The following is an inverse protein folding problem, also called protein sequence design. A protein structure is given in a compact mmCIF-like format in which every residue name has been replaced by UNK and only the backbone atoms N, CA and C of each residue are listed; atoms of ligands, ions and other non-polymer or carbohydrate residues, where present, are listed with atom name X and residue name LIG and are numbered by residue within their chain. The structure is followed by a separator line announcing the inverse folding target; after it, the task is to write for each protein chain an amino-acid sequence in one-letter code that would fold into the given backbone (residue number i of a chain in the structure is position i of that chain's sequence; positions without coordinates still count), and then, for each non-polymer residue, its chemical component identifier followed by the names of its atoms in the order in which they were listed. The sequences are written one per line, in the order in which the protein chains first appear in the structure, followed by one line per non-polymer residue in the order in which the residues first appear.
data_IF_003311369597
#
_entry.id   IF_003311369597
#
_cell.length_a   1.000
_cell.length_b   1.000
_cell.length_c   1.000
_cell.angle_alpha   90.00
_cell.angle_beta   90.00
_cell.angle_gamma   90.00
#
_symmetry.space_group_name_H-M   'P 1'
#
loop_
_entity.id
_entity.type
_entity.pdbx_description
1 polymer ?
#
# COMPACT_ATOMS: atom_id res chain seq x y z
N UNK A 1 -4.16 4.08 -0.64
CA UNK A 1 -3.74 4.94 0.42
C UNK A 1 -4.73 5.48 1.48
N UNK A 2 -4.59 5.54 2.87
CA UNK A 2 -5.23 7.01 3.51
C UNK A 2 -4.43 7.43 4.10
N UNK A 3 -4.31 8.57 4.08
CA UNK A 3 -3.66 9.47 4.78
C UNK A 3 -3.94 10.01 6.48
N UNK A 4 -4.08 8.70 6.71
CA UNK A 4 -3.59 8.46 8.53
C UNK A 4 -2.42 8.33 9.18
N UNK A 5 -1.85 8.89 9.96
CA UNK A 5 -0.55 8.58 11.08
C UNK A 5 -1.22 7.77 12.33
N UNK A 6 -1.17 6.19 12.33
CA UNK A 6 -1.60 5.30 13.22
C UNK A 6 -0.73 5.86 14.55
N UNK A 7 0.18 6.34 14.33
CA UNK A 7 1.35 6.60 15.60
C UNK A 7 1.66 5.46 16.22
N UNK A 8 1.25 4.57 16.07
CA UNK A 8 2.61 2.93 16.14
C UNK A 8 1.21 1.84 15.92
N UNK A 9 1.38 0.83 15.62
CA UNK A 9 0.95 -0.60 15.46
C UNK A 9 1.82 -1.50 14.61
N UNK A 10 1.11 -2.66 14.20
CA UNK A 10 1.86 -4.27 13.42
C UNK A 10 1.91 -3.40 11.67
N UNK A 11 3.06 -3.41 11.61
CA UNK A 11 3.36 -2.92 10.21
C UNK A 11 3.13 -3.69 9.05
N UNK A 12 2.47 -3.39 8.10
CA UNK A 12 1.76 -3.97 7.17
C UNK A 12 2.74 -5.20 6.68
N UNK A 13 3.97 -4.53 6.43
CA UNK A 13 5.15 -5.07 5.97
C UNK A 13 6.44 -5.23 7.34
N UNK A 14 6.84 -6.65 7.53
CA UNK A 14 7.17 -6.81 8.92
C UNK A 14 8.84 -7.51 8.58
N UNK A 15 8.69 -7.82 7.38
CA UNK A 15 9.93 -8.36 6.72
C UNK A 15 10.47 -7.63 5.21
N UNK A 16 11.83 -8.09 5.15
CA UNK A 16 12.69 -7.71 3.85
C UNK A 16 11.24 -7.88 2.40
N UNK A 17 11.27 -6.44 1.94
CA UNK A 17 10.27 -6.55 0.56
C UNK A 17 10.53 -7.14 -0.64
N UNK A 18 10.51 -8.18 -1.44
CA UNK A 18 10.40 -8.83 -2.56
C UNK A 18 10.43 -6.68 -3.49
N UNK A 19 11.55 -6.83 -4.24
CA UNK A 19 10.90 -6.15 -5.23
C UNK A 19 9.60 -6.18 -5.60
N UNK A 20 8.76 -5.13 -5.58
CA UNK A 20 7.30 -5.46 -6.18
C UNK A 20 7.27 -4.11 -7.28
N UNK A 21 6.39 -4.70 -8.24
CA UNK A 21 6.27 -3.98 -9.11
C UNK A 21 4.64 -3.39 -9.19
N UNK A 22 4.45 -2.08 -9.25
CA UNK A 22 2.99 -1.26 -9.63
C UNK A 22 2.57 -1.67 -10.93
N UNK A 23 1.45 -2.66 -11.05
CA UNK A 23 0.77 -2.56 -12.37
C UNK A 23 -0.48 -1.98 -11.98
N UNK A 24 -1.17 -1.37 -11.31
CA UNK A 24 -2.92 -0.83 -10.87
C UNK A 24 -2.47 -0.27 -9.86
N UNK A 25 -3.59 0.96 -10.51
CA UNK A 25 -3.95 2.58 -9.31
C UNK A 25 -5.17 2.57 -9.82
N UNK A 26 -6.11 2.45 -8.59
CA UNK A 26 -7.52 3.19 -9.16
C UNK A 26 -8.00 3.83 -7.80
N UNK A 27 -8.51 5.00 -8.31
CA UNK A 27 -9.46 5.86 -6.72
C UNK A 27 -10.24 4.87 -6.83
N UNK A 28 -10.56 5.12 -4.57
CA UNK A 28 -11.80 4.46 -4.55
C UNK A 28 -12.39 5.81 -3.58
N UNK A 29 -13.39 6.24 -4.28
CA UNK A 29 -14.11 7.50 -3.61
C UNK A 29 -12.84 8.80 -3.29
N UNK A 30 -13.54 9.62 -2.52
CA UNK A 30 -12.46 10.73 -2.47
C UNK A 30 -11.43 10.49 -1.77
N UNK A 31 -11.27 9.72 -0.86
CA UNK A 31 -10.10 9.84 -0.03
C UNK A 31 -8.88 8.60 -0.01
N UNK A 32 -9.08 7.56 -0.89
CA UNK A 32 -8.54 5.93 -0.86
C UNK A 32 -8.42 5.64 -2.46
N UNK A 33 -7.14 5.47 -2.73
CA UNK A 33 -6.45 4.33 -3.53
C UNK A 33 -6.20 3.44 -3.29
N UNK A 34 -6.44 2.39 -4.22
CA UNK A 34 -6.14 1.24 -4.41
C UNK A 34 -4.76 0.77 -5.30
N UNK A 35 -3.50 0.07 -4.56
CA UNK A 35 -2.90 -0.06 -5.52
C UNK A 35 -2.53 -1.78 -5.88
N UNK A 36 -2.48 -2.09 -7.01
CA UNK A 36 -2.04 -3.38 -7.35
C UNK A 36 -0.55 -3.63 -7.83
N UNK A 37 0.12 -4.97 -6.64
CA UNK A 37 1.15 -5.04 -6.95
C UNK A 37 2.01 -6.66 -7.42
N UNK A 38 2.60 -7.22 -8.16
CA UNK A 38 2.75 -8.09 -8.05
C UNK A 38 4.62 -8.09 -8.14
N UNK A 39 5.26 -9.38 -7.52
CA UNK A 39 6.21 -9.42 -7.53
C UNK A 39 7.39 -9.51 -9.09
N UNK A 40 8.32 -8.60 -8.49
CA UNK A 40 9.30 -8.22 -10.08
C UNK A 40 9.98 -9.19 -10.97
#
# INVERSE_FOLDING_TARGET
LHPCVTGGGRPYFAGPRPRLRLVDSQRIGDDAILLTYVPA
#
